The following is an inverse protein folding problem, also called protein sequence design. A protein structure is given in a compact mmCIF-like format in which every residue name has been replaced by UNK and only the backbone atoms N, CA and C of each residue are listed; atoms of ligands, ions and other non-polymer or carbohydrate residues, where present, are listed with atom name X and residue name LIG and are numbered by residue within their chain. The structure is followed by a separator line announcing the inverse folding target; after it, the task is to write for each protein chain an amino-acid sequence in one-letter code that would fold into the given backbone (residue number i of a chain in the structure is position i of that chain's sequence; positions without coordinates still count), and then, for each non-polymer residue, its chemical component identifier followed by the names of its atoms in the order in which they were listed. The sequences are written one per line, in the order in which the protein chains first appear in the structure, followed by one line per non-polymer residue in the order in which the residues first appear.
data_IF_699725635475
#
_entry.id   IF_699725635475
#
_cell.length_a   1.000
_cell.length_b   1.000
_cell.length_c   1.000
_cell.angle_alpha   90.00
_cell.angle_beta   90.00
_cell.angle_gamma   90.00
#
_symmetry.space_group_name_H-M   'P 1'
#
loop_
_entity.id
_entity.type
_entity.pdbx_description
1 polymer ?
#
# COMPACT_ATOMS: atom_id res chain seq x y z
N UNK A 1 11.14 17.14 -1.36
CA UNK A 1 10.49 17.18 0.60
C UNK A 1 11.39 15.66 0.47
N UNK A 2 11.28 16.04 2.17
CA UNK A 2 11.75 15.43 2.77
C UNK A 2 10.93 13.47 2.65
N UNK A 3 11.41 12.55 2.92
CA UNK A 3 10.69 11.12 3.16
C UNK A 3 9.84 11.26 4.18
N UNK A 4 8.74 10.38 3.89
CA UNK A 4 7.84 10.34 5.28
C UNK A 4 8.53 9.20 6.10
N UNK A 5 8.32 9.15 7.37
CA UNK A 5 9.24 8.66 8.80
C UNK A 5 8.25 7.89 9.48
N UNK A 6 8.15 6.89 10.11
CA UNK A 6 7.73 6.10 11.48
C UNK A 6 7.55 7.71 12.15
N UNK A 7 6.35 7.91 12.55
CA UNK A 7 5.64 8.42 13.84
C UNK A 7 5.16 9.69 12.63
N UNK A 8 5.15 9.87 11.87
CA UNK A 8 4.78 11.43 10.92
C UNK A 8 3.00 10.88 10.37
N UNK A 9 2.52 12.16 10.52
CA UNK A 9 1.09 11.58 10.00
C UNK A 9 0.99 11.23 8.42
N UNK A 10 0.56 10.51 8.02
CA UNK A 10 0.43 9.81 6.42
C UNK A 10 -0.04 11.05 5.80
N UNK A 11 0.28 11.52 4.69
CA UNK A 11 -0.05 12.62 3.86
C UNK A 11 -1.59 11.88 3.22
N UNK A 12 -2.59 13.10 3.54
CA UNK A 12 -3.67 12.50 2.49
C UNK A 12 -3.68 12.67 0.86
N UNK A 13 -4.42 11.99 0.62
CA UNK A 13 -4.03 12.27 -0.93
C UNK A 13 -5.78 11.28 -1.78
N UNK A 14 -6.21 11.85 -2.41
CA UNK A 14 -7.12 11.76 -3.38
C UNK A 14 -6.78 10.75 -5.04
N UNK A 15 -6.97 9.65 -4.79
CA UNK A 15 -6.72 8.78 -5.97
C UNK A 15 -7.86 8.14 -6.77
N UNK A 16 -7.76 7.32 -8.32
CA UNK A 16 -8.99 7.02 -8.99
C UNK A 16 -8.57 5.64 -8.59
N UNK A 17 -9.50 4.62 -8.42
CA UNK A 17 -9.29 2.95 -8.14
C UNK A 17 -9.35 2.45 -9.74
N UNK A 18 -9.43 0.95 -9.27
CA UNK A 18 -9.55 0.14 -10.58
C UNK A 18 -10.71 0.52 -10.88
N UNK A 19 -11.82 0.57 -10.19
CA UNK A 19 -13.74 0.75 -9.93
C UNK A 19 -14.01 1.62 -10.92
N UNK A 20 -13.22 2.72 -10.71
CA UNK A 20 -13.62 4.08 -11.46
C UNK A 20 -13.51 5.19 -10.37
N UNK A 21 -13.99 4.80 -8.91
CA UNK A 21 -14.02 5.69 -8.33
C UNK A 21 -12.87 6.50 -7.72
N UNK A 22 -13.30 7.90 -6.87
CA UNK A 22 -12.13 8.02 -5.98
C UNK A 22 -12.04 7.93 -4.49
N UNK A 23 -10.71 7.52 -4.62
CA UNK A 23 -10.35 6.70 -2.82
C UNK A 23 -9.85 7.97 -2.24
N UNK A 24 -10.03 8.34 -0.99
CA UNK A 24 -9.66 9.35 0.00
C UNK A 24 -8.76 8.39 1.15
N UNK A 25 -7.35 8.81 1.41
CA UNK A 25 -6.87 7.95 1.89
C UNK A 25 -7.81 8.05 3.30
N UNK A 26 -7.93 9.48 3.69
CA UNK A 26 -8.38 9.94 5.26
C UNK A 26 -9.58 8.92 5.63
N UNK A 27 -10.34 7.80 4.72
CA UNK A 27 -11.57 8.14 4.57
C UNK A 27 -11.65 6.78 5.39
N UNK A 28 -10.73 6.15 5.67
CA UNK A 28 -10.10 5.25 6.32
C UNK A 28 -9.94 5.28 7.90
N UNK A 29 -9.65 6.16 8.23
CA UNK A 29 -9.28 6.96 9.67
C UNK A 29 -10.45 6.70 10.57
N UNK A 30 -9.78 6.28 11.30
CA UNK A 30 -10.71 5.87 12.86
C UNK A 30 -11.50 4.29 12.25
N UNK A 31 -11.72 3.95 11.41
CA UNK A 31 -12.25 2.98 11.13
C UNK A 31 -11.09 1.62 10.85
N UNK A 32 -10.58 1.74 10.07
CA UNK A 32 -9.13 0.69 9.34
C UNK A 32 -7.57 1.06 10.06
N UNK A 33 -6.70 0.36 10.52
CA UNK A 33 -5.05 0.45 9.54
C UNK A 33 -5.11 0.10 8.14
N UNK A 34 -4.04 0.99 7.69
CA UNK A 34 -3.91 0.77 6.26
C UNK A 34 -2.39 0.52 5.76
N UNK A 35 -2.83 -0.74 5.04
CA UNK A 35 -1.42 -1.29 4.52
C UNK A 35 -1.36 -0.82 2.69
N UNK A 36 -0.71 0.11 2.61
CA UNK A 36 -0.54 1.26 1.41
C UNK A 36 1.10 0.49 1.06
N UNK A 37 1.15 -0.35 0.02
CA UNK A 37 2.40 -0.08 -0.93
C UNK A 37 2.27 0.55 -1.84
N UNK A 38 3.55 0.99 -2.21
CA UNK A 38 4.16 1.34 -3.89
C UNK A 38 4.64 0.42 -4.65
N UNK A 39 4.42 0.53 -5.88
CA UNK A 39 4.82 -0.41 -6.32
C UNK A 39 5.34 -0.27 -8.02
N UNK A 40 6.18 -0.59 -8.78
CA UNK A 40 6.88 0.18 -10.05
C UNK A 40 6.00 -0.32 -10.99
N UNK A 41 5.25 -1.40 -11.40
CA UNK A 41 4.52 -1.39 -12.61
C UNK A 41 3.71 -2.79 -12.56
N UNK A 42 2.13 -2.42 -13.30
CA UNK A 42 1.32 -3.63 -13.11
C UNK A 42 1.86 -4.42 -13.94
N UNK A 43 1.98 -6.37 -14.36
CA UNK A 43 2.20 -7.47 -14.46
C UNK A 43 3.79 -7.28 -14.99
N UNK A 44 4.22 -6.50 -14.01
CA UNK A 44 5.96 -7.22 -13.50
C UNK A 44 5.82 -8.41 -12.60
N UNK A 45 7.15 -9.25 -12.99
CA UNK A 45 6.85 -10.34 -12.49
C UNK A 45 6.95 -10.50 -10.86
N UNK A 46 7.80 -9.23 -10.56
CA UNK A 46 8.07 -8.78 -8.90
C UNK A 46 6.52 -8.18 -8.06
N UNK A 47 6.00 -7.38 -9.01
CA UNK A 47 4.65 -6.67 -8.19
C UNK A 47 3.24 -8.05 -8.83
N UNK A 48 3.74 -8.68 -9.69
CA UNK A 48 2.75 -9.91 -9.98
C UNK A 48 2.47 -10.71 -8.20
N UNK A 49 4.10 -11.15 -8.08
CA UNK A 49 4.32 -12.01 -6.93
C UNK A 49 3.68 -11.19 -6.26
N UNK A 50 4.29 -9.67 -5.33
CA UNK A 50 3.81 -9.34 -4.58
C UNK A 50 2.19 -9.20 -4.45
N UNK A 51 1.55 -8.31 -5.35
CA UNK A 51 -0.15 -8.35 -5.06
C UNK A 51 -0.75 -9.69 -4.61
N UNK A 52 0.17 -10.61 -6.04
CA UNK A 52 -0.81 -12.20 -5.49
C UNK A 52 -0.27 -12.87 -4.01
N UNK A 53 1.10 -12.11 -3.40
CA UNK A 53 1.23 -12.19 -1.67
C UNK A 53 -0.01 -11.75 -0.94
N UNK A 54 -0.08 -10.59 -1.06
CA UNK A 54 -1.53 -9.55 -0.23
C UNK A 54 -2.45 -10.31 -0.97
N UNK A 55 -3.06 -10.76 -1.89
CA UNK A 55 -4.34 -11.69 -2.03
C UNK A 55 -4.09 -12.82 -1.11
N UNK A 56 -3.49 -13.62 -1.47
CA UNK A 56 -3.52 -14.30 -0.49
C UNK A 56 -3.34 -14.57 1.35
N UNK A 57 -2.94 -13.53 1.61
CA UNK A 57 -2.92 -12.90 2.82
C UNK A 57 -4.44 -12.06 3.32
N UNK A 58 -4.81 -11.72 2.04
CA UNK A 58 -5.82 -10.43 2.37
C UNK A 58 -6.85 -11.21 3.85
N UNK A 59 -7.32 -12.23 3.70
CA UNK A 59 -8.24 -12.55 4.86
C UNK A 59 -7.52 -11.92 5.95
N UNK A 60 -6.43 -12.90 6.52
CA UNK A 60 -5.64 -12.55 7.34
C UNK A 60 -5.65 -11.22 7.83
N UNK A 61 -5.13 -10.18 7.02
CA UNK A 61 -4.83 -8.75 6.77
C UNK A 61 -6.57 -7.67 7.63
N UNK A 62 -7.79 -8.51 6.71
CA UNK A 62 -9.05 -7.91 6.85
C UNK A 62 -9.15 -8.19 8.15
N UNK A 63 -8.32 -9.05 9.11
CA UNK A 63 -8.93 -9.60 10.24
C UNK A 63 -8.55 -9.05 11.47
N UNK A 64 -6.97 -8.58 10.49
CA UNK A 64 -6.01 -7.61 11.70
C UNK A 64 -7.02 -6.37 11.79
N UNK A 65 -7.85 -5.81 11.13
CA UNK A 65 -8.33 -4.83 10.97
C UNK A 65 -7.82 -3.93 10.04
N UNK A 66 -7.38 -4.45 9.22
CA UNK A 66 -6.44 -3.68 7.73
C UNK A 66 -7.18 -3.56 6.47
N UNK A 67 -6.83 -2.32 5.70
CA UNK A 67 -7.16 -2.60 4.36
C UNK A 67 -6.04 -2.56 3.59
N UNK A 68 -5.88 -3.08 2.41
CA UNK A 68 -5.08 -2.98 1.39
C UNK A 68 -5.25 -2.08 0.26
N UNK A 69 -4.13 -1.02 0.11
CA UNK A 69 -4.18 -0.05 -0.92
C UNK A 69 -2.67 -0.26 -1.82
N UNK A 70 -2.56 -0.66 -3.02
CA UNK A 70 -1.60 -0.83 -4.11
C UNK A 70 -1.51 0.30 -4.56
N UNK A 71 -0.68 1.23 -5.09
CA UNK A 71 -0.38 2.37 -5.26
C UNK A 71 0.79 2.77 -6.91
N UNK A 72 0.63 2.76 -8.03
CA UNK A 72 1.42 3.02 -8.70
C UNK A 72 1.34 3.81 -10.11
N UNK A 73 2.11 4.37 -10.74
CA UNK A 73 1.76 5.23 -11.70
C UNK A 73 1.12 4.67 -13.13
N UNK A 74 0.83 3.65 -13.16
CA UNK A 74 -0.54 3.35 -14.33
C UNK A 74 -1.75 3.66 -14.74
N UNK A 75 -2.46 3.62 -15.48
CA UNK A 75 -3.72 3.64 -15.83
C UNK A 75 -4.81 3.01 -14.74
N UNK A 76 -6.03 3.63 -14.63
CA UNK A 76 -7.06 3.16 -14.12
C UNK A 76 -7.45 1.59 -15.02
N UNK A 77 -7.17 1.50 -16.12
CA UNK A 77 -7.40 0.28 -17.10
C UNK A 77 -6.81 -0.58 -16.47
N UNK A 78 -5.66 0.00 -17.22
CA UNK A 78 -4.15 -0.91 -16.51
C UNK A 78 -4.38 -1.55 -14.90
N UNK A 79 -4.39 -1.00 -14.21
CA UNK A 79 -5.24 -1.43 -12.95
C UNK A 79 -6.37 -2.30 -13.10
N UNK A 80 -7.34 -2.16 -13.68
CA UNK A 80 -8.57 -3.22 -13.56
C UNK A 80 -8.33 -4.16 -14.53
N UNK A 81 -7.37 -4.32 -15.86
CA UNK A 81 -6.96 -5.58 -16.10
C UNK A 81 -5.75 -6.45 -14.97
N UNK A 82 -4.93 -5.68 -14.07
CA UNK A 82 -3.97 -6.56 -13.22
C UNK A 82 -5.04 -7.23 -12.05
N UNK A 83 -5.84 -6.29 -11.57
CA UNK A 83 -6.72 -6.61 -10.47
C UNK A 83 -7.44 -8.19 -11.14
N UNK A 84 -8.39 -7.75 -12.21
CA UNK A 84 -8.77 -9.15 -12.87
C UNK A 84 -8.59 -10.50 -13.36
N UNK A 85 -6.85 -10.12 -13.91
CA UNK A 85 -6.61 -11.06 -14.06
C UNK A 85 -5.76 -11.85 -13.13
N UNK A 86 -5.66 -11.37 -12.16
CA UNK A 86 -4.91 -11.99 -10.76
C UNK A 86 -6.15 -12.22 -9.55
N UNK A 87 -7.13 -12.00 -9.71
CA UNK A 87 -8.37 -12.08 -8.48
C UNK A 87 -8.02 -11.33 -7.52
N UNK A 88 -7.10 -9.70 -7.86
CA UNK A 88 -7.25 -9.16 -6.60
C UNK A 88 -8.30 -8.66 -5.87
N UNK A 89 -8.55 -8.92 -4.50
CA UNK A 89 -9.61 -8.51 -3.71
C UNK A 89 -9.61 -7.17 -3.21
N UNK A 90 -8.26 -6.40 -3.33
CA UNK A 90 -8.33 -4.67 -2.84
C UNK A 90 -8.22 -4.31 -3.88
N UNK A 91 -7.94 -2.68 -3.72
CA UNK A 91 -7.89 -1.80 -4.57
C UNK A 91 -6.43 -1.14 -4.67
N UNK A 92 -6.32 -1.05 -6.12
CA UNK A 92 -5.19 -0.42 -6.87
C UNK A 92 -5.21 1.08 -7.35
N UNK A 93 -4.76 1.69 -7.05
CA UNK A 93 -4.92 3.52 -6.92
C UNK A 93 -3.72 3.77 -8.32
N UNK A 94 -4.81 4.80 -9.42
CA UNK A 94 -3.67 5.26 -10.22
C UNK A 94 -3.05 6.10 -9.46
N UNK A 95 -1.93 6.43 -9.74
CA UNK A 95 -0.89 8.26 -9.74
C UNK A 95 -0.06 8.05 -10.73
N UNK A 96 -0.79 8.47 -11.53
CA UNK A 96 -0.84 8.88 -13.00
C UNK A 96 0.11 10.16 -12.81
N UNK A 97 1.18 10.30 -13.17
CA UNK A 97 2.21 11.76 -13.13
C UNK A 97 3.06 10.97 -11.88
N UNK A 98 2.96 10.54 -10.81
CA UNK A 98 3.69 9.82 -9.76
C UNK A 98 4.19 11.27 -8.43
N UNK A 99 3.11 11.92 -8.17
CA UNK A 99 2.59 12.54 -7.85
C UNK A 99 2.56 12.45 -5.66
N UNK A 100 2.03 11.08 -5.77
CA UNK A 100 2.16 11.10 -4.66
C UNK A 100 2.81 9.99 -4.45
N UNK A 101 3.53 9.28 -5.07
CA UNK A 101 5.08 8.73 -4.89
C UNK A 101 6.05 9.91 -4.38
N UNK A 102 5.69 10.82 -4.73
CA UNK A 102 6.66 12.05 -4.23
C UNK A 102 6.64 12.19 -3.22
N UNK A 103 4.96 13.04 -3.05
CA UNK A 103 4.76 13.02 -1.59
C UNK A 103 5.11 12.50 -0.67
N UNK A 104 4.90 11.39 -0.61
CA UNK A 104 5.42 10.31 0.24
C UNK A 104 7.19 9.98 0.11
N UNK A 105 7.80 10.71 -0.81
CA UNK A 105 8.94 10.44 -1.05
C UNK A 105 9.82 9.02 -1.08
N UNK A 106 9.16 7.75 -1.81
CA UNK A 106 9.17 6.57 -2.17
C UNK A 106 10.90 6.90 -3.37
N UNK A 107 11.67 6.30 -2.85
CA UNK A 107 12.61 6.16 -3.48
C UNK A 107 12.59 5.53 -4.80
N UNK A 108 13.59 6.18 -6.43
CA UNK A 108 13.79 5.15 -7.06
C UNK A 108 15.40 4.22 -7.29
N UNK A 109 15.03 3.36 -7.59
CA UNK A 109 16.27 2.42 -7.85
C UNK A 109 17.30 2.64 -8.73
N UNK A 110 18.46 2.92 -8.43
CA UNK A 110 19.48 3.78 -9.66
C UNK A 110 18.60 4.92 -10.29
N UNK A 111 17.93 6.04 -9.52
CA UNK A 111 16.57 6.84 -10.30
C UNK A 111 16.35 6.64 -11.31
N UNK A 112 15.85 4.81 -12.05
CA UNK A 112 15.43 4.85 -13.17
C UNK A 112 14.14 4.24 -12.89
N UNK A 113 13.75 3.14 -11.72
CA UNK A 113 13.15 2.36 -11.56
C UNK A 113 12.35 2.64 -10.33
N UNK A 114 11.04 2.86 -10.29
CA UNK A 114 10.24 3.64 -9.20
C UNK A 114 10.33 2.37 -8.00
N UNK A 115 10.66 2.77 -6.76
CA UNK A 115 10.60 2.06 -5.64
C UNK A 115 9.66 1.49 -5.18
N UNK A 116 10.37 0.34 -4.40
CA UNK A 116 8.82 -1.12 -3.72
C UNK A 116 8.99 -0.76 -2.49
N UNK A 117 7.92 0.01 -1.44
CA UNK A 117 7.80 0.56 0.12
C UNK A 117 6.41 0.15 0.29
N UNK A 118 6.42 -0.35 1.00
CA UNK A 118 4.83 -0.67 2.00
C UNK A 118 5.30 0.48 3.42
N UNK A 119 3.94 0.94 3.89
CA UNK A 119 3.97 1.95 4.57
C UNK A 119 2.55 1.10 5.40
N UNK A 120 2.64 0.93 7.03
CA UNK A 120 1.39 0.83 7.69
C UNK A 120 1.08 2.12 8.74
N UNK A 121 -0.32 2.13 8.03
CA UNK A 121 -0.43 3.23 8.76
C UNK A 121 -1.50 3.02 9.61
N UNK A 122 -1.84 3.53 11.35
CA UNK A 122 -2.62 2.95 12.04
C UNK A 122 -4.02 4.05 11.69
N UNK A 123 -4.81 3.42 12.40
CA UNK A 123 -6.13 4.11 12.54
C UNK A 123 -6.73 5.90 13.00
N UNK A 124 -4.81 6.37 13.83
CA UNK A 124 -4.80 7.96 13.92
C UNK A 124 -4.16 8.19 12.26
N UNK A 125 -4.34 7.28 11.32
CA UNK A 125 -3.52 7.91 10.45
C UNK A 125 -1.78 8.23 10.33
N UNK A 126 -1.35 7.78 11.65
CA UNK A 126 -0.22 7.54 11.93
C UNK A 126 1.04 6.42 11.11
N UNK A 127 2.28 7.25 10.67
CA UNK A 127 2.78 5.78 10.00
C UNK A 127 3.40 4.91 11.54
N UNK A 128 3.57 3.73 11.44
CA UNK A 128 3.94 3.42 12.42
C UNK A 128 5.11 1.68 11.52
N UNK A 129 5.16 1.51 10.60
CA UNK A 129 5.77 1.43 10.15
C UNK A 129 6.39 0.82 8.29
N UNK A 130 7.65 1.01 8.25
CA UNK A 130 7.84 1.36 6.65
C UNK A 130 8.69 0.33 6.23
N UNK A 131 8.70 -0.34 4.97
CA UNK A 131 9.50 -1.29 4.50
C UNK A 131 9.77 -1.46 3.04
N UNK A 132 11.14 -0.97 2.87
CA UNK A 132 11.79 -0.67 1.08
C UNK A 132 12.20 -2.07 0.87
N UNK A 133 11.99 -2.85 -0.35
CA UNK A 133 12.64 -3.29 -0.67
C UNK A 133 12.11 -3.85 -2.10
N UNK A 134 13.16 -3.52 -3.27
CA UNK A 134 12.26 -3.88 -4.57
C UNK A 134 12.75 -5.40 -4.79
N UNK A 135 13.48 -6.65 -4.27
CA UNK A 135 13.35 -7.90 -4.35
C UNK A 135 12.83 -8.81 -3.14
N UNK A 136 12.55 -8.46 -2.35
CA UNK A 136 12.29 -9.34 -1.03
C UNK A 136 10.49 -8.51 -0.51
N UNK A 137 9.79 -9.66 -2.00
CA UNK A 137 8.54 -9.28 -1.84
C UNK A 137 7.17 -9.76 -0.94
N UNK A 138 7.82 -10.97 -1.04
CA UNK A 138 7.21 -11.91 0.07
C UNK A 138 7.13 -11.09 2.00
N UNK A 139 8.95 -10.55 2.27
CA UNK A 139 8.52 -9.76 3.20
C UNK A 139 7.77 -8.61 3.65
N UNK A 140 7.76 -7.78 2.15
CA UNK A 140 6.74 -7.08 2.73
C UNK A 140 5.01 -7.23 3.54
N UNK A 141 4.74 -8.62 2.70
CA UNK A 141 3.47 -9.19 3.32
C UNK A 141 3.79 -9.56 4.84
N UNK A 142 4.74 -9.88 5.13
CA UNK A 142 5.24 -10.68 6.58
C UNK A 142 5.46 -9.51 7.52
N UNK A 143 6.08 -8.23 6.89
CA UNK A 143 6.63 -6.79 7.87
C UNK A 143 4.98 -6.50 8.42
N UNK A 144 3.92 -6.00 7.26
CA UNK A 144 2.61 -5.51 7.67
C UNK A 144 1.97 -6.38 7.98
N UNK A 145 2.31 -7.64 8.32
CA UNK A 145 1.27 -9.00 9.36
C UNK A 145 2.02 -8.53 10.54
N UNK A 146 3.35 -8.81 11.05
CA UNK A 146 4.21 -8.53 12.28
C UNK A 146 3.73 -6.81 12.74
N UNK A 147 3.34 -6.07 12.27
CA UNK A 147 3.37 -4.47 12.76
C UNK A 147 1.74 -4.71 12.63
N UNK A 148 1.11 -5.28 12.10
CA UNK A 148 -0.55 -5.21 12.27
C UNK A 148 -0.84 -5.87 13.39
N UNK A 149 -0.41 -6.96 14.02
CA UNK A 149 -0.86 -7.98 15.19
C UNK A 149 -0.01 -7.12 16.58
N UNK A 150 1.16 -6.10 16.34
CA UNK A 150 1.62 -5.12 17.51
C UNK A 150 0.21 -4.71 17.68
N UNK A 151 -0.21 -3.41 16.51
CA UNK A 151 -1.19 -2.59 16.76
C UNK A 151 -2.72 -3.25 17.24
N UNK A 152 -2.95 -4.67 16.64
CA UNK A 152 -3.91 -4.90 17.22
C UNK A 152 -4.26 -5.29 19.11
N UNK A 153 -3.08 -5.50 19.48
CA UNK A 153 -2.36 -5.67 20.78
C UNK A 153 -2.44 -4.48 21.10
N UNK A 154 -2.56 -3.27 20.96
CA UNK A 154 -2.46 -2.22 21.36
C UNK A 154 -4.01 -1.47 21.50
N UNK A 155 -4.51 -1.85 20.48
CA UNK A 155 -6.09 -1.26 20.27
C UNK A 155 -6.79 -2.18 21.03
N UNK A 156 -6.49 -3.41 21.18
CA UNK A 156 -7.44 -3.98 22.37
C UNK A 156 -6.97 -3.75 23.61
N UNK A 157 -5.79 -2.76 23.52
CA UNK A 157 -5.45 -3.06 25.63
C UNK A 157 -6.09 -1.65 25.75
N UNK A 158 -6.52 -1.01 25.41
CA UNK A 158 -7.23 0.57 25.39
C UNK A 158 -8.72 -0.02 25.86
#
# INVERSE_FOLDING_TARGET
MAAVKVGDKAPDFTLPSQMGDNVTLSEYFGKKNIVLYFYPKDESPGCTRQACSFRDSYEELTNLGAEVLGVSGQSVQSHKFFATHHGLPFLLLSDVGNKVRELYGVPSTMGLLPGRVTYIIDKKGIVRHIFSSQTQVQRHVDEAKNTLRQLEEEQTAT
#
